data_IF_960869290779
#
_entry.id   IF_960869290779
#
_cell.length_a   1.000
_cell.length_b   1.000
_cell.length_c   1.000
_cell.angle_alpha   90.00
_cell.angle_beta   90.00
_cell.angle_gamma   90.00
#
_symmetry.space_group_name_H-M   'P 1'
#
loop_
_entity.id
_entity.type
_entity.pdbx_description
1 polymer ?
#
# COMPACT_ATOMS: atom_id res chain seq x y z
N UNK A 1 -36.16 35.65 28.62
CA UNK A 1 -36.67 34.77 27.83
C UNK A 1 -35.82 33.55 27.39
N UNK A 2 -35.26 32.60 28.62
CA UNK A 2 -33.62 31.79 28.49
C UNK A 2 -34.17 30.62 29.31
N UNK A 3 -35.10 30.92 30.51
CA UNK A 3 -35.24 30.26 31.52
C UNK A 3 -36.51 29.41 31.19
N UNK A 4 -36.95 29.57 30.37
CA UNK A 4 -38.35 27.92 29.89
C UNK A 4 -37.84 27.07 28.90
N UNK A 5 -36.78 27.16 28.40
CA UNK A 5 -36.45 26.33 27.47
C UNK A 5 -35.19 25.06 28.08
N UNK A 6 -34.79 25.40 29.18
CA UNK A 6 -34.13 23.91 30.62
C UNK A 6 -34.79 23.13 31.14
N UNK A 7 -36.28 23.76 31.42
CA UNK A 7 -37.32 22.75 32.09
C UNK A 7 -37.99 21.86 31.23
N UNK A 8 -38.09 21.88 29.95
CA UNK A 8 -38.41 21.14 28.96
C UNK A 8 -37.47 19.86 28.73
N UNK A 9 -36.69 19.93 29.05
CA UNK A 9 -35.22 18.91 28.49
C UNK A 9 -35.39 17.81 29.45
N UNK A 10 -35.20 18.28 30.97
CA UNK A 10 -35.39 17.62 32.15
C UNK A 10 -36.53 16.99 32.62
N UNK A 11 -37.55 17.48 32.06
CA UNK A 11 -38.77 16.15 31.86
C UNK A 11 -39.05 15.59 30.87
N UNK A 12 -38.28 15.57 29.73
CA UNK A 12 -38.30 14.11 28.86
C UNK A 12 -37.35 13.32 29.40
N UNK A 13 -36.64 13.39 30.75
CA UNK A 13 -35.74 12.56 31.40
C UNK A 13 -36.42 11.56 32.39
N UNK A 14 -37.49 12.00 32.90
CA UNK A 14 -37.72 11.82 34.15
C UNK A 14 -39.22 10.67 34.56
N UNK A 15 -39.61 10.37 33.02
CA UNK A 15 -41.17 10.04 32.49
C UNK A 15 -40.55 8.47 32.40
N UNK A 16 -39.41 8.23 31.97
CA UNK A 16 -39.04 7.17 31.48
C UNK A 16 -38.58 5.51 32.46
N UNK A 17 -38.81 5.93 33.70
CA UNK A 17 -37.90 4.70 34.58
C UNK A 17 -38.97 4.07 35.24
N UNK A 18 -39.80 3.51 34.77
CA UNK A 18 -40.96 2.15 34.84
C UNK A 18 -41.79 1.50 34.31
N UNK A 19 -41.42 1.55 32.94
CA UNK A 19 -42.06 0.44 32.22
C UNK A 19 -41.02 0.08 30.68
N UNK A 20 -39.65 -0.46 31.22
CA UNK A 20 -38.83 -1.28 30.53
C UNK A 20 -39.44 -2.62 30.26
N UNK A 21 -40.31 -2.58 29.77
CA UNK A 21 -40.74 -3.66 28.92
C UNK A 21 -39.74 -3.91 27.83
N UNK A 22 -38.80 -4.63 27.14
CA UNK A 22 -37.98 -4.52 25.88
C UNK A 22 -39.29 -4.88 24.97
N UNK A 23 -39.82 -3.60 24.35
CA UNK A 23 -40.34 -3.16 23.01
C UNK A 23 -38.55 -3.74 22.03
N UNK A 24 -38.73 -4.75 21.58
CA UNK A 24 -38.14 -4.70 20.43
C UNK A 24 -38.79 -4.43 19.37
N UNK A 25 -38.54 -3.13 19.09
CA UNK A 25 -39.24 -2.61 17.89
C UNK A 25 -38.25 -3.29 16.78
N UNK A 26 -38.46 -3.75 16.09
CA UNK A 26 -38.19 -4.41 14.88
C UNK A 26 -37.95 -3.33 13.90
N UNK A 27 -36.86 -3.19 14.20
CA UNK A 27 -36.18 -1.92 12.96
C UNK A 27 -36.63 -2.69 11.60
N UNK A 28 -36.78 -1.95 10.96
CA UNK A 28 -37.26 -2.86 9.42
C UNK A 28 -35.71 -3.05 8.77
N UNK A 29 -35.32 -3.82 9.00
CA UNK A 29 -34.17 -4.61 8.39
C UNK A 29 -34.41 -4.09 6.49
N UNK A 30 -34.14 -3.01 6.44
CA UNK A 30 -33.74 -2.44 4.79
C UNK A 30 -32.98 -3.39 4.39
N UNK A 31 -32.79 -4.17 3.44
CA UNK A 31 -31.77 -5.26 3.09
C UNK A 31 -31.29 -4.46 2.04
N UNK A 32 -29.90 -4.54 1.79
CA UNK A 32 -29.48 -3.26 0.79
C UNK A 32 -28.90 -4.98 -0.03
N UNK A 33 -28.32 -4.30 -0.79
CA UNK A 33 -27.94 -5.51 -2.03
C UNK A 33 -26.20 -5.15 -2.89
N UNK A 34 -25.25 -6.22 -2.29
CA UNK A 34 -23.80 -5.70 -2.60
C UNK A 34 -23.84 -6.80 -4.32
N UNK A 35 -22.98 -6.06 -4.71
CA UNK A 35 -22.44 -7.19 -5.67
C UNK A 35 -21.64 -8.47 -5.08
N UNK A 36 -21.87 -9.73 -5.33
CA UNK A 36 -21.48 -11.00 -5.21
C UNK A 36 -20.05 -11.20 -5.05
N UNK A 37 -19.58 -10.01 -5.70
CA UNK A 37 -18.00 -10.51 -5.37
C UNK A 37 -17.27 -9.24 -4.42
N UNK A 38 -18.10 -8.64 -3.34
CA UNK A 38 -17.71 -8.07 -2.66
C UNK A 38 -17.72 -8.65 -1.29
N UNK A 39 -16.86 -8.83 -0.91
CA UNK A 39 -16.71 -9.63 0.63
C UNK A 39 -15.68 -9.29 1.42
N UNK A 40 -16.15 -8.25 1.85
CA UNK A 40 -15.19 -7.35 3.48
C UNK A 40 -15.19 -8.41 5.16
N UNK A 41 -16.31 -9.86 4.90
CA UNK A 41 -16.49 -10.52 6.01
C UNK A 41 -15.28 -11.52 6.36
N UNK A 42 -15.02 -11.81 4.93
CA UNK A 42 -13.84 -13.17 5.45
C UNK A 42 -12.72 -12.26 5.25
N UNK A 43 -12.38 -11.32 4.81
CA UNK A 43 -11.08 -10.30 5.13
C UNK A 43 -10.54 -9.65 6.48
N UNK A 44 -11.67 -9.60 7.25
CA UNK A 44 -12.14 -9.50 8.31
C UNK A 44 -11.46 -10.09 9.62
N UNK A 45 -12.18 -11.40 9.18
CA UNK A 45 -12.16 -12.64 10.03
C UNK A 45 -10.83 -13.69 10.01
N UNK A 46 -10.27 -12.97 8.56
CA UNK A 46 -8.50 -13.57 8.42
C UNK A 46 -7.76 -12.83 9.99
N UNK A 47 -7.83 -11.78 10.36
CA UNK A 47 -7.17 -10.82 11.43
C UNK A 47 -7.71 -10.59 11.88
N UNK A 48 -9.26 -10.22 12.54
CA UNK A 48 -10.33 -10.57 14.01
C UNK A 48 -10.81 -11.57 14.08
N UNK A 49 -10.84 -11.77 15.49
CA UNK A 49 -11.77 -13.04 15.86
C UNK A 49 -13.43 -13.07 15.80
N UNK A 50 -13.71 -11.57 15.40
CA UNK A 50 -15.15 -11.02 15.49
C UNK A 50 -14.92 -10.02 14.29
N UNK A 51 -16.18 -10.00 14.07
CA UNK A 51 -16.74 -8.41 13.25
C UNK A 51 -17.21 -7.32 14.85
N UNK A 52 -17.88 -7.66 15.81
CA UNK A 52 -17.59 -7.10 16.78
C UNK A 52 -16.12 -6.28 17.10
N UNK A 53 -15.73 -7.59 16.91
CA UNK A 53 -13.88 -6.95 17.58
C UNK A 53 -13.03 -6.06 16.51
N UNK A 54 -13.50 -5.90 15.32
CA UNK A 54 -13.23 -5.02 14.06
C UNK A 54 -14.11 -3.76 14.58
N UNK A 55 -14.93 -3.66 15.48
CA UNK A 55 -15.89 -2.87 15.29
C UNK A 55 -15.42 -2.08 16.36
N UNK A 56 -14.77 -2.66 17.38
CA UNK A 56 -14.80 -1.73 18.64
C UNK A 56 -13.49 -0.86 18.39
N UNK A 57 -12.80 -1.01 17.57
CA UNK A 57 -11.86 -0.18 16.54
C UNK A 57 -12.22 0.85 15.84
N UNK A 58 -13.06 1.06 15.71
CA UNK A 58 -14.23 2.42 14.45
C UNK A 58 -15.29 3.06 16.12
N UNK A 59 -14.06 4.19 16.21
CA UNK A 59 -14.68 5.14 17.15
C UNK A 59 -15.51 6.42 16.48
N UNK A 60 -16.85 6.25 16.73
CA UNK A 60 -17.50 6.94 15.79
C UNK A 60 -17.26 8.80 16.60
N UNK A 61 -16.09 8.96 17.18
CA UNK A 61 -16.27 10.42 17.88
C UNK A 61 -14.92 10.71 17.03
N UNK A 62 -14.75 11.42 15.64
CA UNK A 62 -14.02 11.09 15.17
C UNK A 62 -12.82 11.99 15.64
N UNK A 63 -11.12 12.55 14.94
CA UNK A 63 -10.77 13.18 15.65
C UNK A 63 -11.12 14.51 14.91
N UNK A 64 -10.23 15.70 15.82
CA UNK A 64 -10.49 17.14 15.51
C UNK A 64 -10.30 17.90 14.36
N UNK A 65 -9.34 17.14 13.16
CA UNK A 65 -9.18 16.70 11.69
C UNK A 65 -10.98 16.52 10.89
N UNK A 66 -11.50 15.17 11.51
CA UNK A 66 -12.42 14.54 10.63
C UNK A 66 -13.42 15.43 9.92
N UNK A 67 -13.58 15.30 8.66
CA UNK A 67 -14.34 15.84 7.83
C UNK A 67 -15.49 15.31 7.43
N UNK A 68 -16.72 15.63 6.87
CA UNK A 68 -17.63 15.44 6.80
C UNK A 68 -17.29 13.76 5.47
N UNK A 69 -16.64 14.30 4.82
CA UNK A 69 -16.47 13.40 3.51
C UNK A 69 -15.66 11.95 4.30
N UNK A 70 -15.11 12.19 5.23
CA UNK A 70 -14.21 11.19 5.91
C UNK A 70 -15.20 10.59 6.78
N UNK A 71 -15.65 11.39 7.59
CA UNK A 71 -16.89 10.22 8.34
C UNK A 71 -18.21 9.72 7.32
N UNK A 72 -17.89 9.94 6.22
CA UNK A 72 -19.48 9.43 5.68
C UNK A 72 -18.73 8.18 5.00
N UNK A 73 -17.30 8.60 4.75
CA UNK A 73 -16.29 7.11 4.44
C UNK A 73 -16.55 5.73 5.55
N UNK A 74 -16.22 6.51 6.63
CA UNK A 74 -16.18 5.66 7.83
C UNK A 74 -17.30 4.92 8.21
N UNK A 75 -18.51 5.45 8.11
CA UNK A 75 -19.95 5.12 8.19
C UNK A 75 -20.79 4.41 7.34
N UNK A 76 -19.92 4.61 5.60
CA UNK A 76 -20.21 3.91 4.98
C UNK A 76 -19.46 2.27 5.35
N UNK A 77 -18.15 2.57 5.72
CA UNK A 77 -17.41 0.78 6.08
C UNK A 77 -17.83 0.24 6.72
N UNK A 78 -18.58 1.01 8.16
CA UNK A 78 -19.15 0.71 9.06
C UNK A 78 -20.78 -0.37 9.09
N UNK A 79 -21.15 0.37 7.85
CA UNK A 79 -22.72 -0.05 7.43
C UNK A 79 -22.39 -1.44 6.64
N UNK A 80 -21.53 -1.44 5.45
CA UNK A 80 -20.97 -2.44 4.75
C UNK A 80 -20.67 -3.69 5.32
N UNK A 81 -19.65 -3.34 6.28
CA UNK A 81 -19.31 -5.08 7.52
C UNK A 81 -20.35 -5.31 8.47
N UNK A 82 -21.02 -4.50 8.98
CA UNK A 82 -22.39 -5.01 9.43
C UNK A 82 -23.44 -5.55 9.16
N UNK A 83 -23.52 -5.08 7.77
CA UNK A 83 -25.19 -5.19 7.83
C UNK A 83 -25.70 -4.05 8.39
N UNK A 84 -25.60 -2.93 8.19
CA UNK A 84 -26.40 -2.16 9.13
C UNK A 84 -26.71 -0.92 8.34
N UNK A 85 -28.42 -1.12 7.94
CA UNK A 85 -28.98 0.33 6.74
C UNK A 85 -28.58 1.78 7.43
N UNK A 86 -28.63 1.66 9.22
CA UNK A 86 -28.63 3.35 9.68
C UNK A 86 -27.19 3.83 9.17
N UNK A 87 -26.33 2.70 9.11
CA UNK A 87 -25.01 3.71 8.88
C UNK A 87 -24.70 3.68 7.86
N UNK A 88 -25.63 3.19 6.87
CA UNK A 88 -26.02 3.57 5.07
C UNK A 88 -26.52 4.81 5.27
N UNK A 89 -27.57 4.87 5.66
CA UNK A 89 -28.36 6.26 6.01
C UNK A 89 -27.42 7.43 6.15
N UNK A 90 -26.73 6.94 7.26
CA UNK A 90 -25.97 8.42 8.44
C UNK A 90 -25.08 8.59 6.92
N UNK A 91 -24.46 8.03 6.41
CA UNK A 91 -23.16 8.10 5.08
C UNK A 91 -23.92 8.89 4.23
N UNK A 92 -25.47 8.47 4.00
CA UNK A 92 -25.60 9.00 2.62
C UNK A 92 -25.72 10.75 3.10
N UNK A 93 -26.20 11.09 4.63
CA UNK A 93 -26.53 12.53 5.13
C UNK A 93 -25.52 13.07 5.09
N UNK A 94 -24.13 12.56 5.40
CA UNK A 94 -22.42 12.79 5.59
C UNK A 94 -21.97 13.58 4.48
N UNK A 95 -22.62 12.57 2.86
CA UNK A 95 -22.42 13.11 1.63
C UNK A 95 -22.88 13.83 1.28
N UNK A 96 -23.97 14.26 1.49
CA UNK A 96 -24.88 15.65 0.94
C UNK A 96 -24.12 16.80 1.54
N UNK A 97 -23.70 16.35 2.98
CA UNK A 97 -23.11 18.28 3.75
C UNK A 97 -21.95 17.95 3.30
N UNK A 98 -20.87 17.36 2.88
CA UNK A 98 -19.42 17.30 1.96
C UNK A 98 -19.89 17.81 0.65
N UNK A 99 -20.92 16.87 -0.05
CA UNK A 99 -21.06 18.03 -1.26
C UNK A 99 -21.50 19.59 -1.23
N UNK A 100 -22.34 19.81 -0.17
CA UNK A 100 -23.02 21.19 -0.31
C UNK A 100 -21.25 21.81 0.42
N UNK A 101 -20.90 21.77 1.79
CA UNK A 101 -20.32 22.86 2.51
C UNK A 101 -18.50 22.67 1.83
N UNK A 102 -18.05 20.99 1.43
CA UNK A 102 -16.63 21.30 1.44
C UNK A 102 -16.25 22.26 0.35
N UNK A 103 -15.11 23.09 0.41
CA UNK A 103 -14.16 23.77 -0.04
C UNK A 103 -13.57 23.52 -1.38
N UNK A 104 -13.70 21.66 -1.46
CA UNK A 104 -12.59 21.05 -2.32
C UNK A 104 -13.25 20.90 -3.34
N UNK A 105 -13.37 20.96 -4.97
CA UNK A 105 -14.14 20.41 -5.83
C UNK A 105 -14.19 19.00 -6.03
N UNK A 106 -12.92 18.10 -5.91
CA UNK A 106 -12.64 16.64 -6.12
C UNK A 106 -13.80 16.11 -4.81
N UNK A 107 -13.45 16.58 -3.67
CA UNK A 107 -14.30 15.91 -2.28
C UNK A 107 -16.12 16.19 -3.18
N UNK A 108 -16.51 17.64 -3.28
CA UNK A 108 -17.73 18.32 -3.66
C UNK A 108 -18.46 16.59 -4.60
N UNK A 109 -17.27 16.47 -5.67
CA UNK A 109 -17.89 15.65 -7.22
C UNK A 109 -17.93 14.42 -6.33
N UNK A 110 -16.64 13.61 -5.54
CA UNK A 110 -16.53 12.30 -5.02
C UNK A 110 -17.73 12.20 -3.81
N UNK A 111 -18.26 12.88 -3.30
CA UNK A 111 -19.46 13.11 -2.64
C UNK A 111 -20.80 12.51 -3.35
N UNK A 112 -20.70 13.63 -4.21
CA UNK A 112 -22.32 12.93 -5.30
C UNK A 112 -22.66 11.74 -5.78
N UNK A 113 -21.37 11.03 -6.26
CA UNK A 113 -20.94 10.14 -6.33
C UNK A 113 -21.51 9.07 -5.45
N UNK A 114 -20.53 9.27 -3.68
CA UNK A 114 -21.02 9.01 -2.66
C UNK A 114 -22.84 8.59 -2.11
N UNK A 115 -23.60 9.74 -2.77
CA UNK A 115 -24.60 9.78 -2.68
C UNK A 115 -25.70 8.74 -3.60
N UNK A 116 -25.38 8.53 -4.95
CA UNK A 116 -25.78 7.71 -5.62
C UNK A 116 -25.55 6.28 -5.58
N UNK A 117 -24.19 5.94 -4.66
CA UNK A 117 -23.70 4.73 -4.51
C UNK A 117 -24.83 4.13 -3.38
N UNK A 118 -24.92 4.92 -2.34
CA UNK A 118 -25.57 4.92 -1.00
C UNK A 118 -27.19 4.59 -1.43
N UNK A 119 -27.63 5.53 -2.32
CA UNK A 119 -29.31 5.31 -2.65
C UNK A 119 -29.39 4.23 -3.19
N UNK A 120 -28.24 3.38 -4.08
CA UNK A 120 -28.50 2.69 -5.14
C UNK A 120 -28.68 1.41 -4.02
N UNK A 121 -27.09 1.08 -2.74
CA UNK A 121 -27.42 -0.04 -1.90
C UNK A 121 -28.95 -0.21 -1.33
N UNK A 122 -28.94 0.94 -0.72
CA UNK A 122 -30.56 1.08 0.10
C UNK A 122 -32.05 0.77 -0.49
N UNK A 123 -32.11 1.24 -2.33
CA UNK A 123 -32.97 0.94 -2.96
C UNK A 123 -33.09 -0.29 -3.62
N UNK A 124 -31.62 -1.42 -3.80
CA UNK A 124 -31.20 -2.36 -4.33
C UNK A 124 -31.75 -2.40 -5.56
N UNK A 125 -31.95 -1.01 -6.80
CA UNK A 125 -31.80 -0.83 -7.97
C UNK A 125 -30.18 -1.27 -8.57
N UNK A 126 -29.01 -1.25 -8.15
CA UNK A 126 -28.20 -2.27 -8.90
C UNK A 126 -27.26 -0.78 -9.10
N UNK A 127 -26.09 -1.66 -10.06
CA UNK A 127 -25.45 -0.73 -10.87
C UNK A 127 -24.80 -0.54 -12.21
N UNK A 128 -26.11 -0.28 -12.83
CA UNK A 128 -26.24 -1.03 -13.87
C UNK A 128 -24.92 -0.04 -14.71
N UNK A 129 -24.41 -0.38 -15.82
CA UNK A 129 -23.33 0.39 -17.04
C UNK A 129 -24.59 0.99 -17.81
N UNK A 130 -24.42 2.66 -17.77
CA UNK A 130 -25.24 3.31 -18.57
C UNK A 130 -24.67 4.20 -19.87
N UNK A 131 -23.09 3.91 -19.54
CA UNK A 131 -22.39 4.53 -20.48
C UNK A 131 -21.19 3.39 -21.23
N UNK A 132 -21.67 3.80 -22.61
CA UNK A 132 -21.46 3.00 -23.77
C UNK A 132 -19.67 3.56 -24.28
N UNK A 133 -19.07 4.96 -23.56
CA UNK A 133 -18.17 5.12 -23.79
C UNK A 133 -16.59 4.29 -23.48
N UNK A 134 -16.00 4.04 -24.10
CA UNK A 134 -14.99 3.04 -23.96
C UNK A 134 -13.47 3.88 -23.55
N UNK A 135 -13.02 3.89 -22.41
CA UNK A 135 -12.15 5.55 -22.26
C UNK A 135 -10.54 4.46 -23.13
N UNK A 136 -9.48 5.15 -23.37
CA UNK A 136 -8.24 4.85 -23.85
C UNK A 136 -8.04 3.82 -23.10
N UNK A 137 -7.09 3.00 -23.70
CA UNK A 137 -6.34 1.91 -22.64
C UNK A 137 -5.09 1.31 -23.66
N UNK A 138 -3.94 1.59 -22.72
CA UNK A 138 -2.77 1.24 -23.60
C UNK A 138 -2.15 0.77 -22.05
N UNK A 139 -1.42 -0.67 -22.56
CA UNK A 139 -0.41 -0.98 -22.06
C UNK A 139 0.57 -0.62 -21.60
N UNK A 140 1.76 -0.33 -20.71
CA UNK A 140 3.33 -0.26 -20.62
C UNK A 140 3.82 -1.10 -21.12
N UNK A 141 5.06 -0.33 -22.30
CA UNK A 141 6.06 -1.16 -22.80
C UNK A 141 7.15 -0.82 -21.98
N UNK A 142 7.94 -2.02 -20.62
CA UNK A 142 8.89 -1.43 -19.94
C UNK A 142 10.06 -1.93 -20.65
N UNK A 143 10.60 -0.70 -21.63
CA UNK A 143 12.03 -0.82 -22.54
C UNK A 143 12.98 -0.44 -21.65
N UNK A 144 13.91 -2.25 -21.81
CA UNK A 144 15.25 -2.42 -21.32
C UNK A 144 16.42 -1.94 -22.04
N UNK A 145 17.62 -2.05 -21.28
CA UNK A 145 19.04 -1.65 -22.12
C UNK A 145 20.10 -2.60 -21.81
N UNK A 146 20.68 -2.98 -22.50
CA UNK A 146 21.63 -4.17 -22.55
C UNK A 146 22.58 -3.19 -21.18
N UNK A 147 23.14 -4.29 -20.74
CA UNK A 147 24.33 -3.91 -19.42
C UNK A 147 25.43 -2.81 -19.90
N UNK A 148 25.57 -2.15 -19.10
CA UNK A 148 26.70 -1.38 -19.65
C UNK A 148 28.08 -1.76 -19.91
N UNK A 149 28.21 -2.90 -19.23
CA UNK A 149 29.36 -3.38 -19.56
C UNK A 149 29.52 -5.23 -19.97
N UNK A 150 30.23 -5.36 -20.54
CA UNK A 150 30.33 -6.80 -21.17
C UNK A 150 31.30 -7.80 -20.40
N UNK A 151 32.42 -7.09 -19.82
CA UNK A 151 33.31 -8.29 -19.46
C UNK A 151 33.40 -7.64 -18.02
N UNK A 152 32.89 -8.07 -16.86
CA UNK A 152 33.02 -7.61 -15.21
C UNK A 152 32.73 -8.92 -14.70
N UNK A 153 33.74 -9.11 -13.40
CA UNK A 153 33.86 -10.02 -12.66
C UNK A 153 33.02 -10.12 -11.04
N UNK A 154 32.34 -9.00 -11.32
CA UNK A 154 31.58 -8.31 -9.89
C UNK A 154 30.62 -7.72 -10.28
N UNK A 155 29.15 -7.71 -9.71
CA UNK A 155 28.21 -7.36 -9.62
C UNK A 155 27.89 -6.18 -8.49
N UNK A 156 27.33 -5.29 -8.53
CA UNK A 156 27.44 -4.09 -7.49
C UNK A 156 26.15 -3.78 -7.18
N UNK A 157 25.71 -4.25 -6.22
CA UNK A 157 24.29 -3.92 -5.65
C UNK A 157 24.21 -2.69 -4.67
N UNK A 158 22.70 -2.06 -4.75
CA UNK A 158 22.21 -0.90 -3.34
C UNK A 158 23.09 0.21 -4.03
N UNK A 159 23.84 0.36 -4.84
CA UNK A 159 24.23 1.95 -5.33
C UNK A 159 22.92 3.34 -5.27
N UNK A 160 22.45 2.97 -6.14
CA UNK A 160 20.84 3.84 -6.18
C UNK A 160 20.13 4.11 -4.70
N UNK A 161 20.80 5.63 -4.86
CA UNK A 161 19.93 6.65 -3.69
C UNK A 161 19.04 7.56 -4.31
N UNK A 162 17.99 7.80 -3.32
CA UNK A 162 16.95 9.37 -3.55
C UNK A 162 17.26 10.43 -2.46
N UNK A 163 17.59 11.01 -2.84
CA UNK A 163 17.98 12.56 -1.74
C UNK A 163 16.59 13.13 -1.36
N UNK A 164 16.40 13.19 -0.11
CA UNK A 164 15.09 13.88 0.47
C UNK A 164 15.51 15.03 1.06
N UNK A 165 14.93 16.29 0.28
CA UNK A 165 15.45 17.69 1.46
C UNK A 165 14.25 18.41 1.70
N UNK A 166 14.12 19.17 2.24
CA UNK A 166 13.31 20.01 2.61
C UNK A 166 11.91 20.58 1.70
N UNK A 167 10.81 20.74 1.78
CA UNK A 167 10.32 21.09 0.90
C UNK A 167 9.99 20.42 -0.18
N UNK A 168 10.26 19.29 -0.28
CA UNK A 168 10.25 18.32 -1.14
C UNK A 168 9.24 17.83 -1.32
N UNK A 169 8.26 17.95 -3.27
CA UNK A 169 6.70 17.23 -2.69
C UNK A 169 6.66 15.87 -2.84
N UNK A 170 6.12 15.23 -1.80
CA UNK A 170 5.98 13.71 -2.11
C UNK A 170 4.01 13.45 -1.92
N UNK A 171 4.15 12.55 -2.84
CA UNK A 171 3.08 12.04 -3.10
C UNK A 171 2.78 10.46 -2.74
N UNK A 172 1.61 10.55 -2.13
CA UNK A 172 1.60 8.72 -1.22
C UNK A 172 0.16 7.99 -1.40
N UNK A 173 0.32 7.11 -1.56
CA UNK A 173 -1.25 6.10 -1.33
C UNK A 173 -1.70 6.81 0.44
N UNK A 174 -2.94 6.21 -0.08
CA UNK A 174 -4.02 6.51 1.04
C UNK A 174 -3.64 5.47 2.13
N UNK A 175 -4.25 4.24 1.99
CA UNK A 175 -4.16 3.09 2.70
C UNK A 175 -2.26 2.71 3.20
N UNK A 176 -2.71 2.37 4.12
CA UNK A 176 -1.07 2.21 4.62
C UNK A 176 -0.10 3.14 4.74
N UNK A 177 -0.63 4.35 5.10
CA UNK A 177 0.16 6.06 5.44
C UNK A 177 -0.86 6.69 6.16
N UNK A 178 -2.10 7.12 5.82
CA UNK A 178 -2.96 7.88 6.09
C UNK A 178 -4.47 7.25 6.77
N UNK A 179 -4.84 6.39 6.33
CA UNK A 179 -6.04 5.06 6.60
C UNK A 179 -5.43 4.01 6.20
N UNK A 180 -5.78 3.20 7.10
CA UNK A 180 -5.52 1.74 7.20
C UNK A 180 -7.04 1.10 7.59
N UNK A 181 -8.02 1.12 6.64
CA UNK A 181 -9.25 0.01 6.82
C UNK A 181 -9.01 -1.12 7.47
N UNK A 182 -8.23 -2.00 7.20
CA UNK A 182 -8.26 -3.32 7.38
C UNK A 182 -7.95 -3.68 8.95
N UNK A 183 -6.78 -2.26 9.90
CA UNK A 183 -6.65 -2.30 11.26
C UNK A 183 -7.91 -1.37 11.63
N UNK A 184 -8.59 -0.56 10.48
CA UNK A 184 -9.65 0.54 11.32
C UNK A 184 -8.68 1.77 11.87
N UNK A 185 -7.38 1.74 11.55
CA UNK A 185 -6.81 2.93 11.66
C UNK A 185 -7.15 4.02 11.25
N UNK A 186 -7.38 5.12 11.39
CA UNK A 186 -7.79 6.84 11.32
C UNK A 186 -8.97 6.44 9.77
N UNK A 187 -9.79 5.75 10.06
CA UNK A 187 -10.59 5.73 9.02
C UNK A 187 -12.19 6.07 9.11
N UNK A 188 -11.92 7.25 9.91
CA UNK A 188 -12.99 8.53 9.97
C UNK A 188 -11.90 9.64 9.52
N UNK A 189 -10.75 9.41 9.32
CA UNK A 189 -9.85 11.33 9.04
C UNK A 189 -10.44 11.26 7.36
N UNK A 190 -10.33 12.15 7.21
CA UNK A 190 -10.19 12.78 5.32
C UNK A 190 -9.10 12.17 4.66
N UNK A 191 -9.65 10.95 3.46
CA UNK A 191 -7.87 10.70 2.73
C UNK A 191 -7.41 11.41 2.26
N UNK A 192 -7.68 12.72 2.30
CA UNK A 192 -7.31 13.86 1.63
C UNK A 192 -6.28 14.41 2.53
N UNK A 193 -6.24 14.44 3.48
CA UNK A 193 -5.56 15.15 4.47
C UNK A 193 -3.98 14.62 5.32
N UNK A 194 -3.31 15.40 5.11
CA UNK A 194 -1.70 14.69 6.13
C UNK A 194 -1.88 14.97 6.92
N UNK A 195 -1.62 14.33 8.05
CA UNK A 195 -1.46 14.48 9.60
C UNK A 195 -0.38 13.88 10.08
N UNK A 196 1.15 14.58 10.11
CA UNK A 196 2.01 13.96 10.83
C UNK A 196 2.18 12.99 12.05
N UNK A 197 1.39 13.59 12.94
CA UNK A 197 1.05 12.77 14.19
C UNK A 197 0.10 11.66 14.03
N UNK A 198 -0.36 11.62 12.95
CA UNK A 198 -1.68 10.49 12.55
C UNK A 198 -1.14 9.65 12.07
N UNK A 199 -0.05 9.08 11.39
CA UNK A 199 0.48 8.63 10.09
C UNK A 199 0.51 6.85 10.86
N UNK A 200 -0.27 5.76 9.41
CA UNK A 200 0.03 4.67 9.77
C UNK A 200 1.34 4.43 10.46
N UNK A 201 1.04 3.74 11.77
CA UNK A 201 3.15 3.14 11.98
C UNK A 201 3.71 1.86 11.96
N UNK A 202 3.31 1.41 10.60
CA UNK A 202 3.80 0.04 10.09
C UNK A 202 3.65 0.73 8.15
N UNK A 203 4.63 -0.51 7.70
CA UNK A 203 4.56 -0.56 6.27
C UNK A 203 5.45 1.14 5.74
N UNK A 204 4.44 1.24 4.71
CA UNK A 204 4.74 2.79 4.17
C UNK A 204 4.38 3.85 4.73
N UNK A 205 4.04 4.07 5.56
CA UNK A 205 3.43 5.05 6.15
C UNK A 205 4.89 5.33 7.50
N UNK A 206 5.24 4.10 7.88
CA UNK A 206 6.25 3.88 9.11
C UNK A 206 7.80 4.58 7.94
N UNK A 207 7.52 4.20 6.99
CA UNK A 207 9.30 5.18 5.97
C UNK A 207 9.06 6.17 5.43
N UNK A 208 7.19 6.80 5.31
CA UNK A 208 7.43 8.49 5.25
C UNK A 208 7.56 9.00 7.36
N UNK A 209 7.01 8.39 8.14
CA UNK A 209 7.37 8.67 9.50
C UNK A 209 9.25 9.06 9.71
N UNK A 210 9.94 8.06 8.94
CA UNK A 210 11.14 8.02 9.21
C UNK A 210 11.38 9.16 8.45
N UNK A 211 11.16 9.42 7.51
CA UNK A 211 11.69 10.32 6.64
C UNK A 211 11.45 11.94 7.22
N UNK A 212 9.89 11.43 7.82
CA UNK A 212 9.96 13.56 8.39
C UNK A 212 10.30 13.59 9.95
N UNK A 213 10.76 12.07 10.40
CA UNK A 213 11.75 12.51 11.71
C UNK A 213 13.30 13.33 11.26
N UNK A 214 13.46 13.39 9.79
CA UNK A 214 14.78 13.59 9.50
C UNK A 214 14.99 14.62 8.07
N UNK A 215 14.04 15.05 7.89
CA UNK A 215 13.53 16.61 6.87
C UNK A 215 11.98 16.97 7.13
N UNK A 216 11.72 17.70 6.80
CA UNK A 216 10.16 18.46 6.38
C UNK A 216 9.62 18.64 5.23
N UNK A 217 9.30 17.36 4.37
CA UNK A 217 8.61 16.89 2.99
C UNK A 217 7.40 17.78 2.75
N UNK A 218 6.86 18.23 1.86
CA UNK A 218 5.23 17.88 1.69
C UNK A 218 4.13 16.95 1.56
N UNK A 219 4.12 16.42 2.25
CA UNK A 219 3.49 14.69 2.09
C UNK A 219 2.53 14.96 1.76
N UNK A 220 1.57 14.54 0.04
CA UNK A 220 0.28 14.86 0.01
C UNK A 220 -0.12 13.09 -0.39
N UNK A 221 -1.42 12.91 0.00
CA UNK A 221 -2.08 11.79 -0.36
C UNK A 221 -3.00 11.85 -1.92
N UNK A 222 -2.48 10.84 -2.34
CA UNK A 222 -3.75 10.72 -3.44
C UNK A 222 -4.62 9.70 -3.57
N UNK A 223 -5.84 10.62 -3.05
CA UNK A 223 -7.33 9.60 -2.99
C UNK A 223 -8.23 9.70 -4.63
N UNK A 224 -9.38 9.06 -4.03
CA UNK A 224 -10.09 9.03 -5.06
C UNK A 224 -9.88 8.60 -6.84
N UNK A 225 -8.90 7.63 -6.51
CA UNK A 225 -8.84 7.33 -7.94
C UNK A 225 -10.13 6.58 -8.97
N UNK A 226 -10.25 6.75 -10.55
CA UNK A 226 -11.05 6.89 -10.72
C UNK A 226 -10.64 4.62 -10.93
N UNK A 227 -11.11 3.41 -11.05
CA UNK A 227 -10.50 2.71 -11.70
C UNK A 227 -11.69 1.82 -12.71
N UNK A 228 -11.15 1.52 -14.06
CA UNK A 228 -11.96 0.72 -14.67
C UNK A 228 -12.28 -0.63 -15.48
N UNK A 229 -12.75 -1.33 -15.52
CA UNK A 229 -12.66 -2.63 -15.57
C UNK A 229 -12.66 -3.13 -17.33
N UNK A 230 -11.67 -3.38 -17.74
CA UNK A 230 -11.07 -3.99 -18.81
C UNK A 230 -11.03 -5.74 -19.24
N UNK A 231 -11.41 -5.82 -20.10
CA UNK A 231 -11.41 -7.54 -19.97
C UNK A 231 -11.35 -8.09 -19.03
N UNK A 232 -11.90 -8.21 -18.25
CA UNK A 232 -12.28 -8.43 -16.53
C UNK A 232 -11.06 -8.28 -16.02
N UNK A 233 -10.73 -7.09 -15.68
CA UNK A 233 -9.19 -6.57 -14.96
C UNK A 233 -9.56 -5.27 -14.75
N UNK A 234 -9.39 -5.03 -13.90
CA UNK A 234 -9.33 -3.46 -13.41
C UNK A 234 -7.97 -2.62 -13.66
N UNK A 235 -8.16 -1.56 -14.10
CA UNK A 235 -7.21 -0.76 -14.08
C UNK A 235 -6.96 0.96 -13.61
N UNK A 236 -6.32 1.79 -13.41
CA UNK A 236 -5.89 2.95 -13.40
C UNK A 236 -5.19 3.95 -14.20
N UNK A 237 -5.67 4.96 -14.47
CA UNK A 237 -5.49 5.90 -15.82
C UNK A 237 -3.86 6.16 -15.37
N UNK A 238 -3.24 7.25 -16.06
CA UNK A 238 -2.00 7.76 -16.08
C UNK A 238 -2.99 9.09 -15.77
N UNK A 239 -1.69 10.01 -16.00
CA UNK A 239 -1.89 11.45 -15.58
C UNK A 239 -2.69 12.23 -17.21
N UNK A 240 -2.95 11.60 -17.84
CA UNK A 240 -3.49 11.91 -19.35
C UNK A 240 -5.18 11.49 -19.38
N UNK A 241 -5.24 10.27 -18.53
CA UNK A 241 -6.68 9.71 -18.68
C UNK A 241 -6.32 8.59 -19.21
N UNK A 242 -5.35 8.22 -19.95
CA UNK A 242 -5.29 7.11 -20.09
C UNK A 242 -5.00 5.61 -19.59
N UNK A 243 -5.94 4.49 -19.53
CA UNK A 243 -6.21 3.38 -18.63
C UNK A 243 -5.04 2.51 -19.06
N UNK A 244 -4.09 2.36 -17.82
CA UNK A 244 -2.84 1.79 -18.01
C UNK A 244 -2.50 0.58 -16.54
N UNK A 245 -2.85 0.81 -15.86
CA UNK A 245 -1.74 0.49 -14.75
C UNK A 245 -2.91 -0.69 -13.81
N UNK A 246 -2.31 -2.18 -13.99
CA UNK A 246 -3.59 -3.32 -13.18
C UNK A 246 -3.43 -2.72 -11.83
N UNK A 247 -5.27 -2.73 -11.25
CA UNK A 247 -5.51 -3.13 -10.12
C UNK A 247 -5.53 -4.45 -9.38
N UNK A 248 -5.06 -4.43 -8.49
CA UNK A 248 -5.61 -5.84 -7.83
C UNK A 248 -7.24 -6.15 -7.66
N UNK A 249 -7.87 -7.22 -7.61
CA UNK A 249 -9.52 -7.32 -7.73
C UNK A 249 -9.60 -7.02 -5.95
N UNK A 250 -8.55 -7.58 -5.16
CA UNK A 250 -8.96 -7.55 -3.76
C UNK A 250 -8.98 -5.95 -3.25
N UNK A 251 -8.27 -5.01 -3.94
CA UNK A 251 -7.96 -3.43 -3.80
C UNK A 251 -9.52 -2.69 -4.51
N UNK A 252 -10.62 -3.51 -5.30
CA UNK A 252 -11.68 -2.66 -5.52
C UNK A 252 -13.02 -3.53 -4.55
N UNK A 253 -12.73 -5.22 -4.38
CA UNK A 253 -14.10 -5.58 -3.95
C UNK A 253 -13.57 -6.02 -2.57
N UNK A 254 -12.66 -5.84 -1.54
CA UNK A 254 -12.43 -5.79 -0.71
C UNK A 254 -12.17 -4.62 0.45
N UNK A 255 -12.23 -3.08 -0.38
CA UNK A 255 -12.04 -2.12 0.31
C UNK A 255 -13.67 -1.46 0.60
N UNK A 256 -13.56 -1.19 1.67
CA UNK A 256 -15.44 -0.74 1.77
C UNK A 256 -15.73 0.20 1.60
N UNK A 257 -14.82 1.46 1.16
CA UNK A 257 -14.35 2.94 1.02
C UNK A 257 -14.73 2.97 -0.59
N UNK A 258 -14.43 2.16 -0.98
CA UNK A 258 -14.86 2.25 -3.02
C UNK A 258 -16.00 2.11 -3.11
N UNK A 259 -16.47 3.16 -4.02
CA UNK A 259 -17.23 3.86 -4.02
C UNK A 259 -18.03 2.86 -5.66
N UNK A 260 -18.64 2.38 -5.88
CA UNK A 260 -18.95 1.55 -7.14
C UNK A 260 -19.78 2.43 -7.60
N UNK A 261 -19.58 2.99 -9.09
CA UNK A 261 -20.23 3.72 -9.71
C UNK A 261 -21.32 3.10 -10.85
N UNK A 262 -20.93 1.73 -11.29
CA UNK A 262 -21.36 1.22 -12.21
C UNK A 262 -20.82 -0.25 -11.95
N UNK A 263 -21.12 -1.29 -12.65
CA UNK A 263 -20.11 -2.58 -13.00
C UNK A 263 -18.86 -2.70 -12.98
N UNK A 264 -18.18 -1.80 -14.34
CA UNK A 264 -17.47 -1.44 -15.17
C UNK A 264 -16.22 -0.62 -14.08
N UNK A 265 -17.02 0.97 -13.48
CA UNK A 265 -16.30 1.89 -12.49
C UNK A 265 -16.29 2.01 -11.48
N UNK A 266 -15.16 2.06 -10.62
CA UNK A 266 -15.47 2.38 -8.89
C UNK A 266 -14.35 3.93 -8.72
N UNK A 267 -14.28 4.62 -7.58
CA UNK A 267 -14.14 5.28 -7.13
C UNK A 267 -13.09 4.50 -5.87
N UNK A 268 -11.63 4.61 -6.25
CA UNK A 268 -11.03 4.36 -5.33
C UNK A 268 -11.00 5.47 -3.81
N UNK A 269 -10.93 5.38 -2.94
CA UNK A 269 -10.98 6.42 -1.92
C UNK A 269 -9.31 6.11 -0.77
N UNK A 270 -9.59 5.05 -0.08
CA UNK A 270 -8.60 4.28 -0.01
C UNK A 270 -7.50 3.99 -0.96
N UNK A 271 -6.55 4.59 -1.61
CA UNK A 271 -5.43 4.01 -2.90
C UNK A 271 -4.83 3.66 -2.32
N UNK A 272 -4.34 1.90 -3.03
CA UNK A 272 -3.45 1.08 -2.57
C UNK A 272 -2.52 1.06 -3.24
N UNK A 273 -0.89 1.48 -3.69
CA UNK A 273 0.10 1.53 -4.61
C UNK A 273 0.13 2.35 -5.49
N UNK A 274 1.10 2.27 -5.87
CA UNK A 274 1.80 3.02 -7.31
C UNK A 274 0.83 3.12 -8.50
N UNK A 275 0.39 2.27 -8.59
CA UNK A 275 -0.54 1.88 -9.87
C UNK A 275 -1.91 2.82 -9.65
N UNK A 276 -2.44 3.04 -8.17
CA UNK A 276 -3.38 3.74 -7.91
C UNK A 276 -3.55 5.09 -7.74
N UNK A 277 -2.11 5.55 -8.07
CA UNK A 277 -2.05 7.09 -7.29
C UNK A 277 -1.36 7.53 -9.00
N UNK A 278 -0.94 7.02 -9.74
CA UNK A 278 -0.09 7.80 -10.57
C UNK A 278 -0.23 8.87 -11.64
N UNK A 279 -1.76 8.49 -11.86
CA UNK A 279 -2.83 9.71 -12.32
C UNK A 279 -2.59 11.38 -11.46
N UNK A 280 -2.25 11.13 -10.87
CA UNK A 280 -2.04 12.78 -9.44
C UNK A 280 -0.85 12.91 -9.05
N UNK A 281 0.80 12.50 -9.66
CA UNK A 281 1.93 12.33 -9.13
C UNK A 281 2.43 12.51 -9.87
N UNK A 282 2.54 13.50 -11.20
CA UNK A 282 4.07 13.68 -12.23
C UNK A 282 4.14 15.25 -11.43
N UNK A 283 3.75 15.76 -10.18
CA UNK A 283 3.99 17.41 -9.76
C UNK A 283 4.94 16.98 -8.81
N UNK A 284 5.19 15.35 -8.21
CA UNK A 284 6.09 15.43 -7.13
C UNK A 284 7.46 15.04 -7.65
N UNK A 285 8.23 14.89 -6.43
CA UNK A 285 9.79 14.94 -6.30
C UNK A 285 9.88 13.44 -6.09
N UNK A 286 9.20 13.33 -5.37
CA UNK A 286 9.03 11.66 -5.11
C UNK A 286 7.47 10.96 -4.82
N UNK A 287 7.50 9.68 -5.05
CA UNK A 287 5.99 9.11 -4.70
C UNK A 287 6.47 7.60 -3.87
N UNK A 288 6.07 7.58 -3.06
CA UNK A 288 6.01 6.73 -1.77
C UNK A 288 4.72 5.51 -2.18
N UNK A 289 4.54 4.44 -2.22
CA UNK A 289 3.61 3.47 -2.35
C UNK A 289 4.17 1.87 -2.41
N UNK A 290 3.30 1.03 -2.50
CA UNK A 290 3.11 -0.33 -2.59
C UNK A 290 4.04 -0.78 -3.78
N UNK A 291 4.41 -1.63 -4.10
CA UNK A 291 5.25 -2.19 -4.82
C UNK A 291 4.97 -4.05 -5.59
N UNK A 292 4.33 -4.84 -5.08
CA UNK A 292 3.71 -6.03 -4.77
C UNK A 292 3.15 -6.42 -6.15
N UNK A 293 2.52 -5.67 -7.29
CA UNK A 293 2.03 -6.38 -8.16
C UNK A 293 2.51 -5.94 -9.75
N UNK A 294 2.37 -5.94 -10.81
CA UNK A 294 3.10 -5.68 -12.08
C UNK A 294 2.68 -4.55 -12.47
N UNK A 295 1.55 -4.19 -12.11
CA UNK A 295 0.84 -2.85 -12.71
C UNK A 295 1.59 -1.58 -11.33
N UNK A 296 1.57 -1.80 -10.44
CA UNK A 296 2.81 -0.78 -9.54
C UNK A 296 3.70 -1.01 -10.35
N UNK A 297 4.74 -1.85 -10.41
CA UNK A 297 6.03 -1.41 -11.30
C UNK A 297 5.71 -0.79 -12.46
N UNK A 298 4.70 -1.35 -13.54
CA UNK A 298 4.46 -0.40 -14.59
C UNK A 298 4.12 1.04 -14.15
N UNK A 299 3.58 1.28 -13.44
CA UNK A 299 3.28 2.63 -12.51
C UNK A 299 4.48 3.52 -12.45
N UNK A 300 5.41 2.71 -11.72
CA UNK A 300 6.73 3.26 -11.06
C UNK A 300 7.73 3.56 -12.07
N UNK A 301 7.34 2.65 -13.29
CA UNK A 301 8.42 3.14 -14.86
C UNK A 301 7.72 4.14 -15.35
N UNK A 302 6.62 4.43 -15.49
CA UNK A 302 5.65 5.76 -16.61
C UNK A 302 6.30 6.40 -15.26
N UNK A 303 6.37 6.81 -13.89
CA UNK A 303 6.48 8.34 -13.35
C UNK A 303 7.87 8.31 -13.75
N UNK A 304 8.96 7.33 -13.06
CA UNK A 304 9.92 7.57 -13.20
C UNK A 304 10.46 8.22 -14.95
N UNK A 305 9.58 7.38 -15.46
CA UNK A 305 10.09 8.04 -17.12
C UNK A 305 9.54 9.30 -17.07
N UNK A 306 8.90 10.11 -16.76
CA UNK A 306 8.52 11.55 -16.71
C UNK A 306 9.40 12.68 -15.76
N UNK A 307 10.32 11.89 -15.00
CA UNK A 307 11.30 12.34 -14.15
C UNK A 307 10.75 12.41 -12.57
N UNK A 308 9.65 11.61 -12.53
CA UNK A 308 9.62 11.17 -10.75
C UNK A 308 10.48 10.46 -10.03
N UNK A 309 11.28 10.58 -8.80
CA UNK A 309 11.65 9.50 -7.89
C UNK A 309 10.54 8.81 -7.50
N UNK A 310 10.90 7.51 -7.32
CA UNK A 310 9.07 6.33 -7.03
C UNK A 310 10.49 5.69 -5.73
N UNK A 311 9.92 5.27 -4.73
CA UNK A 311 10.19 4.42 -3.88
C UNK A 311 8.91 3.45 -3.36
N UNK A 312 9.16 1.99 -3.52
CA UNK A 312 8.39 0.86 -2.84
C UNK A 312 8.94 0.00 -1.95
N UNK A 313 8.45 0.62 -0.86
CA UNK A 313 8.93 -0.27 0.07
C UNK A 313 8.87 -1.81 0.22
N UNK A 314 7.73 -2.28 -0.36
CA UNK A 314 7.20 -3.70 -0.86
C UNK A 314 6.99 -3.98 -1.93
N UNK A 315 8.60 -4.57 -2.18
CA UNK A 315 9.02 -4.28 -3.90
C UNK A 315 8.78 -6.14 -4.82
N UNK A 316 8.30 -6.73 -4.35
CA UNK A 316 8.22 -8.37 -5.01
C UNK A 316 8.43 -8.01 -6.46
N UNK A 317 7.99 -7.27 -7.35
CA UNK A 317 8.16 -7.23 -8.43
C UNK A 317 9.23 -6.22 -9.25
N UNK A 318 10.10 -5.83 -8.00
CA UNK A 318 11.01 -4.25 -8.66
C UNK A 318 12.41 -5.16 -9.94
N UNK A 319 12.11 -6.47 -9.76
CA UNK A 319 13.04 -6.93 -10.73
C UNK A 319 12.79 -6.52 -11.74
N UNK A 320 11.59 -6.49 -12.61
CA UNK A 320 10.68 -6.18 -13.70
C UNK A 320 11.47 -5.09 -14.35
N UNK A 321 11.92 -4.58 -13.46
CA UNK A 321 12.97 -2.82 -14.07
C UNK A 321 14.24 -3.06 -14.10
N UNK A 322 14.89 -4.59 -13.67
CA UNK A 322 16.22 -4.22 -14.37
C UNK A 322 16.65 -4.24 -15.19
N UNK A 323 17.34 -3.27 -15.85
CA UNK A 323 18.11 -2.58 -17.31
C UNK A 323 17.23 -1.77 -17.74
N UNK A 324 16.11 -1.02 -17.22
CA UNK A 324 15.81 -0.08 -18.00
C UNK A 324 16.31 1.39 -17.29
N UNK A 325 16.22 2.59 -18.08
CA UNK A 325 16.70 3.68 -17.72
C UNK A 325 15.49 5.05 -17.77
N UNK A 326 15.73 5.37 -16.68
CA UNK A 326 14.61 6.36 -16.21
C UNK A 326 15.43 7.59 -16.31
N UNK A 327 14.35 8.62 -16.07
CA UNK A 327 14.94 10.16 -15.61
C UNK A 327 15.01 10.07 -14.11
N UNK A 328 13.72 9.66 -13.36
CA UNK A 328 13.83 9.69 -12.08
C UNK A 328 14.49 8.19 -11.83
N UNK A 329 14.54 8.45 -10.69
CA UNK A 329 15.26 6.90 -9.76
C UNK A 329 13.65 6.43 -8.88
N UNK A 330 14.30 4.99 -9.49
CA UNK A 330 13.14 3.68 -8.91
C UNK A 330 14.07 3.42 -7.66
N UNK A 331 13.88 2.99 -6.50
CA UNK A 331 14.36 2.27 -5.53
C UNK A 331 13.27 1.16 -4.45
N UNK A 332 13.88 0.12 -4.70
CA UNK A 332 12.83 -1.30 -3.92
C UNK A 332 12.94 -1.07 -2.02
N UNK A 333 13.06 -1.88 -1.40
CA UNK A 333 12.93 -2.08 -0.23
C UNK A 333 14.18 -1.78 1.06
N UNK A 334 14.38 -0.36 0.51
CA UNK A 334 15.69 0.27 0.87
C UNK A 334 15.88 1.10 2.64
N UNK A 335 16.75 1.32 3.15
CA UNK A 335 16.88 2.08 4.40
C UNK A 335 16.69 3.57 4.35
N UNK A 336 15.84 4.42 5.07
CA UNK A 336 15.56 5.84 4.96
C UNK A 336 17.15 5.71 5.81
N UNK A 337 17.71 6.60 5.89
CA UNK A 337 18.74 7.73 6.47
C UNK A 337 19.33 8.74 6.83
N UNK A 338 19.76 9.50 7.53
CA UNK A 338 20.04 10.49 8.13
C UNK A 338 21.07 11.16 6.47
N UNK A 339 20.95 12.04 6.05
CA UNK A 339 21.75 13.19 5.41
C UNK A 339 22.55 13.98 5.87
N UNK A 340 23.69 14.75 5.18
CA UNK A 340 23.76 16.35 5.66
C UNK A 340 22.91 17.41 6.14
N UNK A 341 21.69 17.66 5.00
CA UNK A 341 20.77 18.35 4.71
C UNK A 341 19.31 17.04 4.16
N UNK A 342 19.28 16.27 5.26
CA UNK A 342 17.98 16.04 5.04
C UNK A 342 18.11 14.61 5.19
N UNK A 343 17.61 13.62 4.43
CA UNK A 343 16.87 12.14 4.24
C UNK A 343 17.51 11.50 2.99
N UNK A 344 18.41 10.13 2.85
CA UNK A 344 18.73 9.83 1.96
C UNK A 344 17.60 8.57 1.95
N UNK A 345 17.28 7.73 1.00
CA UNK A 345 16.68 6.13 0.29
C UNK A 345 17.94 5.33 -0.06
N UNK A 346 18.29 4.57 0.29
CA UNK A 346 19.33 3.48 -0.14
C UNK A 346 20.76 4.05 0.07
N UNK A 347 21.24 3.61 -1.07
CA UNK A 347 22.58 4.43 -0.92
C UNK A 347 23.78 3.17 -0.03
N UNK A 348 23.47 1.78 0.03
CA UNK A 348 24.02 0.70 0.62
C UNK A 348 24.98 -0.53 -0.51
N UNK A 349 25.78 -0.17 -0.90
CA UNK A 349 25.89 -1.22 -1.68
C UNK A 349 26.79 -2.22 -1.31
N UNK A 350 26.62 -3.63 -1.93
CA UNK A 350 27.16 -4.66 -1.51
C UNK A 350 27.82 -4.99 -2.58
N UNK A 351 29.09 -5.93 -2.80
CA UNK A 351 29.78 -6.55 -3.87
C UNK A 351 29.66 -8.14 -4.18
N UNK A 352 29.38 -8.79 -5.21
CA UNK A 352 28.54 -9.94 -5.14
C UNK A 352 29.84 -10.60 -6.67
N UNK A 353 30.33 -11.63 -6.68
CA UNK A 353 31.49 -12.12 -7.70
C UNK A 353 30.32 -12.68 -8.47
N UNK A 354 30.76 -12.74 -9.63
CA UNK A 354 29.83 -13.58 -10.41
C UNK A 354 29.99 -14.94 -10.56
N UNK A 355 30.98 -15.79 -9.78
CA UNK A 355 31.74 -17.12 -9.59
C UNK A 355 31.04 -17.34 -8.73
N UNK A 356 30.55 -16.73 -7.18
CA UNK A 356 29.97 -16.68 -6.26
C UNK A 356 28.55 -17.29 -6.29
N UNK A 357 28.53 -18.49 -5.19
CA UNK A 357 26.97 -18.73 -5.12
C UNK A 357 26.04 -17.99 -4.19
N UNK A 358 24.99 -17.99 -4.96
CA UNK A 358 23.89 -17.53 -4.08
C UNK A 358 22.96 -17.95 -3.32
N UNK A 359 22.84 -17.83 -2.32
CA UNK A 359 21.45 -18.72 -1.49
C UNK A 359 20.05 -17.76 -2.06
N UNK A 360 18.72 -18.08 -2.50
CA UNK A 360 17.77 -17.05 -2.39
C UNK A 360 16.74 -17.85 -1.92
N UNK A 361 15.65 -17.23 -0.94
CA UNK A 361 14.24 -17.86 -1.19
C UNK A 361 13.14 -17.78 -1.94
N UNK A 362 12.59 -18.60 -2.04
CA UNK A 362 11.63 -18.91 -3.09
C UNK A 362 10.11 -19.44 -2.68
N UNK A 363 9.25 -19.60 -3.17
CA UNK A 363 7.65 -20.05 -2.94
C UNK A 363 6.53 -20.41 -3.75
N UNK A 364 5.77 -21.36 -3.56
CA UNK A 364 4.64 -21.31 -4.75
C UNK A 364 3.53 -21.40 -4.23
N UNK A 365 3.51 -20.49 -2.84
CA UNK A 365 2.40 -20.31 -2.15
C UNK A 365 1.43 -18.86 -1.92
N UNK A 366 0.39 -19.15 -1.50
CA UNK A 366 -0.40 -17.72 -2.32
C UNK A 366 -0.14 -16.83 -0.77
N UNK A 367 -0.69 -15.61 -0.76
CA UNK A 367 -0.53 -14.78 0.64
C UNK A 367 -0.66 -15.45 1.83
N UNK A 368 0.01 -14.92 2.48
CA UNK A 368 1.28 -14.41 2.36
C UNK A 368 2.65 -14.77 2.29
N UNK A 369 2.58 -15.84 1.50
CA UNK A 369 4.20 -16.40 1.70
C UNK A 369 4.26 -16.03 -0.15
N UNK A 370 3.58 -16.06 -0.76
CA UNK A 370 3.95 -15.41 -1.79
C UNK A 370 5.14 -13.68 -2.02
N UNK A 371 5.20 -13.13 -1.00
CA UNK A 371 6.87 -12.43 -0.94
C UNK A 371 7.73 -13.09 -0.44
N UNK A 372 7.72 -14.33 -0.26
CA UNK A 372 9.11 -15.01 -0.57
C UNK A 372 10.06 -15.61 -1.80
N UNK A 373 9.23 -15.27 -3.17
CA UNK A 373 9.52 -15.84 -4.28
C UNK A 373 10.31 -14.28 -4.83
N UNK A 374 10.33 -13.03 -3.87
CA UNK A 374 10.78 -11.51 -4.47
C UNK A 374 12.91 -12.40 -4.78
N UNK A 375 13.41 -12.65 -3.75
CA UNK A 375 14.66 -12.74 -4.20
C UNK A 375 14.74 -13.81 -5.47
N UNK A 376 14.60 -14.51 -5.52
CA UNK A 376 14.42 -15.41 -6.86
C UNK A 376 14.34 -14.87 -7.97
N UNK A 377 12.79 -14.32 -7.95
CA UNK A 377 12.66 -13.44 -9.07
C UNK A 377 13.81 -12.76 -9.58
N UNK A 378 14.16 -11.88 -8.47
CA UNK A 378 15.45 -10.49 -8.49
C UNK A 378 16.57 -11.14 -9.30
N UNK A 379 17.21 -11.86 -8.70
CA UNK A 379 18.42 -13.07 -9.52
C UNK A 379 18.33 -13.50 -10.51
N UNK A 380 17.39 -14.11 -10.99
CA UNK A 380 16.78 -14.74 -12.19
C UNK A 380 16.73 -13.27 -13.04
N UNK A 381 16.18 -12.58 -12.80
CA UNK A 381 16.30 -10.83 -14.04
C UNK A 381 17.17 -10.75 -14.12
N UNK A 382 18.48 -10.80 -13.23
CA UNK A 382 19.70 -10.27 -13.29
C UNK A 382 20.09 -11.26 -14.17
N UNK A 383 20.14 -12.41 -14.27
CA UNK A 383 21.15 -13.41 -14.86
C UNK A 383 20.35 -13.44 -16.74
N UNK A 384 19.52 -12.74 -16.57
CA UNK A 384 19.04 -12.71 -17.84
C UNK A 384 19.31 -11.43 -18.45
N UNK A 385 19.06 -10.10 -17.88
CA UNK A 385 19.79 -8.95 -18.16
C UNK A 385 21.58 -8.75 -18.75
N UNK A 386 22.31 -9.82 -17.92
CA UNK A 386 23.53 -9.89 -18.01
C UNK A 386 23.57 -11.09 -18.78
N UNK A 387 22.70 -11.74 -19.40
CA UNK A 387 23.04 -12.75 -20.51
C UNK A 387 23.96 -14.06 -19.79
N UNK A 388 24.10 -13.82 -18.62
CA UNK A 388 25.32 -15.04 -18.21
C UNK A 388 24.45 -15.82 -17.06
N UNK A 389 24.78 -16.78 -16.97
CA UNK A 389 24.15 -17.82 -15.88
C UNK A 389 25.10 -17.82 -14.09
N UNK A 390 24.39 -17.20 -12.92
CA UNK A 390 24.78 -16.90 -11.41
C UNK A 390 24.33 -18.55 -10.90
N UNK A 391 25.43 -18.61 -9.68
CA UNK A 391 24.98 -19.51 -9.55
C UNK A 391 24.09 -19.64 -8.27
N UNK A 392 22.66 -19.35 -8.71
CA UNK A 392 21.72 -19.25 -7.73
C UNK A 392 20.99 -20.84 -7.29
N UNK A 393 21.10 -20.75 -5.89
CA UNK A 393 20.17 -22.19 -5.39
C UNK A 393 19.59 -21.36 -4.44
N UNK A 394 17.78 -21.98 -4.93
CA UNK A 394 16.61 -21.62 -4.67
C UNK A 394 16.14 -22.57 -3.16
N UNK A 395 15.88 -22.31 -1.90
CA UNK A 395 15.47 -22.87 -1.01
C UNK A 395 13.79 -22.30 -1.12
N UNK A 396 12.71 -23.60 -1.20
CA UNK A 396 11.16 -22.91 -0.74
C UNK A 396 10.87 -23.06 0.27
N UNK A 397 10.38 -22.02 0.28
CA UNK A 397 9.22 -21.49 1.62
C UNK A 397 7.94 -21.66 1.90
N UNK A 398 7.65 -22.83 2.50
CA UNK A 398 6.52 -23.21 3.33
C UNK A 398 5.01 -22.66 4.07
N UNK A 399 6.21 -22.13 4.88
CA UNK A 399 5.55 -21.55 6.05
C UNK A 399 5.80 -20.35 6.13
N UNK A 400 4.85 -19.05 6.80
CA UNK A 400 5.40 -17.46 7.18
C UNK A 400 6.63 -17.59 8.26
N UNK A 401 7.07 -16.50 8.04
CA UNK A 401 7.91 -16.33 9.08
C UNK A 401 9.21 -17.41 9.58
N UNK A 402 9.30 -18.66 8.50
CA UNK A 402 9.85 -19.38 8.56
C UNK A 402 11.49 -19.67 7.51
N UNK A 403 11.74 -18.07 7.20
CA UNK A 403 12.91 -18.55 6.07
C UNK A 403 14.04 -18.53 6.78
N UNK A 404 13.88 -18.56 7.98
CA UNK A 404 15.43 -19.21 8.67
C UNK A 404 16.14 -19.96 8.11
N UNK A 405 15.68 -20.80 7.77
CA UNK A 405 15.82 -22.21 6.71
C UNK A 405 17.39 -21.74 5.76
N UNK A 406 16.67 -20.74 5.06
CA UNK A 406 17.97 -20.43 4.47
C UNK A 406 19.03 -20.33 4.73
N UNK A 407 19.67 -20.00 6.00
CA UNK A 407 20.50 -19.83 7.00
C UNK A 407 21.53 -20.61 6.89
N UNK A 408 20.50 -22.17 7.85
CA UNK A 408 21.17 -23.01 7.76
C UNK A 408 21.79 -24.08 6.79
N UNK A 409 20.76 -23.68 5.62
CA UNK A 409 21.52 -24.15 4.39
C UNK A 409 22.39 -23.48 3.50
N UNK A 410 22.98 -22.30 3.66
CA UNK A 410 23.92 -20.99 3.28
C UNK A 410 24.94 -21.67 4.06
N UNK A 411 24.85 -21.92 5.60
CA UNK A 411 26.07 -22.61 6.06
C UNK A 411 26.96 -23.44 6.01
N UNK A 412 26.09 -24.85 5.69
CA UNK A 412 26.57 -26.04 5.31
C UNK A 412 26.60 -26.06 3.75
N UNK A 413 26.55 -25.51 2.99
CA UNK A 413 26.71 -25.43 1.29
C UNK A 413 28.18 -24.09 1.48
N UNK A 414 28.51 -23.54 2.65
CA UNK A 414 29.65 -22.26 2.42
C UNK A 414 29.47 -21.06 1.56
N UNK A 415 27.71 -21.15 1.23
CA UNK A 415 27.69 -19.91 0.64
C UNK A 415 27.53 -18.40 1.54
N UNK A 416 27.97 -17.88 0.88
CA UNK A 416 28.38 -16.42 1.84
C UNK A 416 27.33 -15.25 1.38
N UNK A 417 26.66 -15.32 0.60
CA UNK A 417 25.75 -14.71 0.52
C UNK A 417 24.08 -14.61 0.19
N UNK A 418 23.26 -14.48 0.42
CA UNK A 418 22.23 -14.75 0.83
C UNK A 418 20.88 -13.62 -0.03
N UNK A 419 19.75 -13.61 -0.47
CA UNK A 419 18.56 -12.81 -1.14
C UNK A 419 17.61 -13.80 -0.20
N UNK A 420 16.85 -12.95 0.92
CA UNK A 420 15.92 -13.12 1.97
C UNK A 420 14.73 -12.02 1.74
N UNK A 421 13.59 -12.08 2.04
CA UNK A 421 12.94 -11.69 2.77
C UNK A 421 12.60 -12.13 4.45
N UNK A 422 13.28 -11.19 5.34
CA UNK A 422 13.23 -10.54 6.85
C UNK A 422 11.76 -10.20 7.35
N UNK A 423 10.54 -10.82 7.95
CA UNK A 423 9.47 -10.42 8.15
C UNK A 423 9.46 -10.22 9.97
N UNK A 424 9.95 -11.75 10.27
CA UNK A 424 9.61 -11.89 11.65
C UNK A 424 11.18 -12.12 12.76
N UNK A 425 10.95 -12.14 13.61
CA UNK A 425 11.92 -12.21 14.77
C UNK A 425 13.02 -13.31 14.11
N UNK A 426 11.92 -14.60 14.47
CA UNK A 426 12.79 -15.87 14.47
C UNK A 426 13.75 -15.95 12.46
N UNK A 427 13.05 -14.94 11.59
CA UNK A 427 14.21 -14.63 10.73
C UNK A 427 15.21 -13.69 10.88
N UNK A 428 15.30 -12.45 11.40
CA UNK A 428 15.69 -11.79 12.22
C UNK A 428 17.30 -12.14 12.67
N UNK A 429 16.73 -13.06 13.92
CA UNK A 429 17.57 -13.81 14.53
C UNK A 429 18.58 -14.67 13.98
N UNK A 430 18.14 -15.10 12.77
CA UNK A 430 19.11 -16.56 11.91
C UNK A 430 19.85 -15.21 11.17
N UNK A 431 19.21 -14.11 10.56
CA UNK A 431 20.27 -13.52 9.79
C UNK A 431 21.30 -13.05 10.32
N UNK A 432 20.60 -12.39 11.41
CA UNK A 432 21.88 -11.38 11.86
C UNK A 432 22.62 -12.63 12.66
N UNK A 433 22.34 -13.65 13.29
CA UNK A 433 23.53 -15.18 13.29
C UNK A 433 24.73 -14.91 12.55
N UNK A 434 24.33 -15.16 11.14
CA UNK A 434 24.99 -15.72 9.55
C UNK A 434 25.75 -14.46 9.57
N UNK A 435 25.22 -13.02 9.47
CA UNK A 435 25.90 -11.42 8.94
C UNK A 435 26.89 -11.74 10.42
N UNK A 436 27.03 -11.92 11.51
CA UNK A 436 28.21 -11.88 12.75
C UNK A 436 28.60 -12.75 12.54
N UNK A 437 28.71 -14.00 12.05
CA UNK A 437 29.65 -14.83 11.95
C UNK A 437 30.68 -15.02 11.26
N UNK A 438 30.74 -14.60 10.22
CA UNK A 438 31.77 -13.85 9.01
C UNK A 438 31.77 -12.41 8.37
N UNK A 439 32.48 -11.52 8.56
CA UNK A 439 32.51 -10.47 7.55
C UNK A 439 32.12 -10.32 6.41
N UNK A 440 32.53 -11.56 5.42
CA UNK A 440 31.80 -11.66 4.12
C UNK A 440 31.18 -11.95 4.08
N UNK A 441 29.93 -12.13 4.82
CA UNK A 441 28.67 -12.47 4.82
C UNK A 441 27.75 -11.57 4.53
N UNK A 442 27.13 -11.66 3.42
CA UNK A 442 26.09 -10.32 2.92
C UNK A 442 24.25 -10.82 2.57
N UNK A 443 23.86 -9.95 3.22
CA UNK A 443 22.51 -10.37 2.92
C UNK A 443 21.69 -9.20 1.67
N UNK A 444 21.05 -9.51 0.84
CA UNK A 444 19.91 -8.97 -0.10
C UNK A 444 18.56 -8.87 0.49
N UNK A 445 18.13 -7.46 1.21
CA UNK A 445 16.99 -8.04 2.06
C UNK A 445 16.00 -7.28 0.99
N UNK A 446 14.90 -8.26 0.72
CA UNK A 446 13.34 -8.01 0.04
C UNK A 446 12.27 -7.77 0.50
N UNK A 447 11.52 -6.87 0.23
CA UNK A 447 10.32 -7.01 0.86
C UNK A 447 10.08 -6.74 2.24
N UNK A 448 11.17 -5.95 3.16
CA UNK A 448 11.83 -6.43 4.22
C UNK A 448 11.69 -4.97 4.98
N UNK A 449 11.83 -3.47 4.54
CA UNK A 449 11.90 -2.74 5.00
C UNK A 449 10.77 -2.17 5.47
N UNK A 450 9.16 -3.08 5.26
CA UNK A 450 8.78 -2.35 5.73
C UNK A 450 8.18 -3.42 7.37
N UNK A 451 9.23 -4.33 7.73
CA UNK A 451 9.30 -5.12 8.64
C UNK A 451 10.08 -4.50 9.83
N UNK A 452 10.06 -4.00 11.06
CA UNK A 452 10.67 -3.84 11.93
C UNK A 452 12.08 -4.67 12.03
N UNK A 453 11.90 -5.93 12.34
CA UNK A 453 12.65 -6.83 11.94
C UNK A 453 13.74 -7.37 11.07
N UNK A 454 13.27 -6.91 9.63
CA UNK A 454 13.75 -6.97 8.75
C UNK A 454 14.86 -5.28 8.69
N UNK A 455 13.75 -4.27 8.59
CA UNK A 455 14.58 -3.21 8.49
C UNK A 455 15.79 -2.99 9.18
N UNK A 456 15.76 -3.57 10.69
CA UNK A 456 16.79 -3.24 11.59
C UNK A 456 18.37 -3.79 11.34
N UNK A 457 18.34 -4.83 10.24
CA UNK A 457 19.27 -5.59 9.56
C UNK A 457 20.50 -4.50 9.09
N UNK A 458 19.40 -3.60 8.31
CA UNK A 458 19.93 -2.46 7.31
C UNK A 458 21.11 -1.32 8.46
N UNK A 459 20.17 -1.21 9.49
CA UNK A 459 21.38 -0.12 10.46
C UNK A 459 22.34 -0.84 10.96
N UNK A 460 22.27 -2.14 11.69
CA UNK A 460 23.08 -3.12 12.03
C UNK A 460 24.68 -3.83 11.81
N UNK A 461 23.84 -4.34 10.50
CA UNK A 461 24.96 -4.52 9.23
C UNK A 461 25.19 -3.71 8.11
N UNK A 462 25.68 -2.47 7.96
CA UNK A 462 25.22 -1.61 6.94
C UNK A 462 26.28 -1.68 6.06
N UNK A 463 27.57 -2.33 6.15
CA UNK A 463 28.50 -3.16 5.28
C UNK A 463 27.77 -4.54 4.72
N UNK A 464 27.22 -5.40 5.19
CA UNK A 464 27.04 -6.92 4.78
C UNK A 464 25.19 -6.61 3.98
N UNK A 465 24.50 -5.71 4.64
CA UNK A 465 23.12 -5.78 4.15
C UNK A 465 23.05 -4.66 2.94
N UNK A 466 22.15 -5.13 1.81
CA UNK A 466 21.56 -4.22 0.78
C UNK A 466 19.87 -4.48 0.55
N UNK A 467 19.11 -4.10 -0.61
CA UNK A 467 18.17 -3.81 -1.31
C UNK A 467 18.12 -4.36 -2.45
N UNK A 468 17.36 -4.53 -3.11
CA UNK A 468 16.37 -5.07 -4.73
C UNK A 468 16.90 -3.87 -5.57
N UNK A 469 17.93 -3.36 -5.75
CA UNK A 469 18.79 -2.25 -6.43
C UNK A 469 18.59 -2.44 -8.18
N UNK A 470 17.59 -1.67 -8.88
CA UNK A 470 17.33 -2.32 -10.37
C UNK A 470 18.14 -1.56 -11.17
N UNK A 471 19.24 -0.74 -10.65
CA UNK A 471 20.73 -0.61 -11.17
C UNK A 471 21.84 -1.46 -11.14
N UNK A 472 22.51 -2.64 -11.31
CA UNK A 472 22.75 -3.11 -11.41
C UNK A 472 24.56 -2.17 -11.92
N UNK A 473 25.82 -1.94 -10.72
CA UNK A 473 26.92 -2.36 -11.16
C UNK A 473 27.84 -3.31 -11.83
N UNK A 474 28.56 -3.08 -12.52
CA UNK A 474 29.64 -3.37 -12.87
C UNK A 474 30.97 -3.68 -12.85
N UNK A 475 31.86 -4.29 -11.69
CA UNK A 475 33.26 -4.00 -11.41
C UNK A 475 34.27 -4.91 -12.50
#
# INVERSE_FOLDING_TARGET
>A
MINIILLFISLIFMVNTTFASEIKVDQPKVKFSLPPEYDFKSVIKSHYKTIEDYSKHFKADGPEDANAYGFALAKLTLGLVKNDSMSILGANYLFKVAAKESDNARERELSLFGIKYTENLLSGKGFKDESEIRPAFEQIDIKKNKPSANKFKKLIIGKSSIKITKGMKIKTQVDRVTRDWFSAYNISSSPREFNKERIVPWHEGEKIREILKLTTPNVIPVWGTVAKKFDNRWYAPDAKGVYRFRISEDKIYNYPSTIIINENTVIMNDTHGINAIAWDSLDADLVVGCGDLDGKVQAAYYLASQGVNVYMPTDRFVSMLIGTKTKGTIIGSAPVRKASDGAVIGGQPISISIDESIMVTNTTGGYPLQYYDTPYLYFREIERYIGKKLKIMPIDINEYGKADKIVWRAERAGVKVIGIRVASKEEYEAVAWFLRSDKSHRAILFHSAVYPEGYRLFFEFPAQTTFGDINIGFE
#
